data_IF_311452501605
#
_entry.id   IF_311452501605
#
_cell.length_a   1.000
_cell.length_b   1.000
_cell.length_c   1.000
_cell.angle_alpha   90.00
_cell.angle_beta   90.00
_cell.angle_gamma   90.00
#
_symmetry.space_group_name_H-M   'P 1'
#
loop_
_entity.id
_entity.type
_entity.pdbx_description
1 polymer ?
#
# COMPACT_ATOMS: atom_id res chain seq x y z
N UNK A 1 -6.61 -33.90 40.17
CA UNK A 1 -5.39 -34.72 39.38
C UNK A 1 -5.67 -34.16 37.72
N UNK A 2 -6.87 -34.62 36.74
CA UNK A 2 -7.11 -34.58 35.33
C UNK A 2 -7.23 -33.45 34.91
N UNK A 3 -8.16 -32.91 35.52
CA UNK A 3 -8.48 -31.74 35.17
C UNK A 3 -7.61 -30.31 35.09
N UNK A 4 -6.25 -30.72 35.57
CA UNK A 4 -5.02 -29.49 35.29
C UNK A 4 -4.74 -30.21 34.54
N UNK A 5 -4.03 -31.16 34.02
CA UNK A 5 -3.56 -31.85 33.00
C UNK A 5 -4.72 -31.35 31.99
N UNK A 6 -5.43 -31.50 31.75
CA UNK A 6 -6.38 -30.77 30.46
C UNK A 6 -6.60 -29.43 30.37
N UNK A 7 -6.49 -28.32 31.21
CA UNK A 7 -5.72 -26.99 30.82
C UNK A 7 -4.90 -26.66 30.94
N UNK A 8 -3.64 -27.47 31.51
CA UNK A 8 -2.21 -27.34 30.90
C UNK A 8 -2.49 -27.42 29.41
N UNK A 9 -2.81 -28.65 28.92
CA UNK A 9 -2.81 -29.23 27.36
C UNK A 9 -3.75 -28.20 26.66
N UNK A 10 -4.44 -27.81 27.43
CA UNK A 10 -5.50 -26.23 26.26
C UNK A 10 -4.38 -25.30 26.16
N UNK A 11 -3.80 -25.07 27.55
CA UNK A 11 -3.31 -23.39 27.21
C UNK A 11 -1.89 -23.37 26.36
N UNK A 12 -1.18 -25.02 26.13
CA UNK A 12 -0.14 -25.32 25.47
C UNK A 12 -0.73 -25.45 24.27
N UNK A 13 -1.68 -26.13 23.50
CA UNK A 13 -2.53 -26.02 22.04
C UNK A 13 -2.47 -24.65 21.81
N UNK A 14 -3.11 -23.72 22.98
CA UNK A 14 -2.99 -21.95 22.86
C UNK A 14 -2.14 -21.37 21.90
N UNK A 15 -1.05 -22.02 22.78
CA UNK A 15 -0.03 -20.93 22.35
C UNK A 15 0.70 -21.65 20.85
N UNK A 16 0.29 -22.79 20.90
CA UNK A 16 1.04 -23.08 19.49
C UNK A 16 -0.08 -22.91 18.10
N UNK A 17 -1.16 -21.95 18.09
CA UNK A 17 -2.10 -22.00 17.17
C UNK A 17 -1.07 -20.41 16.88
N UNK A 18 -0.06 -20.78 15.12
CA UNK A 18 0.03 -20.06 14.14
C UNK A 18 -0.10 -18.86 14.07
N UNK A 19 -0.06 -17.80 15.12
CA UNK A 19 -0.44 -16.16 14.60
C UNK A 19 -0.46 -15.85 13.04
N UNK A 20 -1.71 -15.76 13.06
CA UNK A 20 -1.84 -15.29 11.56
C UNK A 20 -1.11 -14.53 10.81
N UNK A 21 -1.16 -15.14 9.27
CA UNK A 21 -0.62 -14.46 8.21
C UNK A 21 -0.13 -12.99 8.42
N UNK A 22 0.57 -12.35 8.42
CA UNK A 22 0.78 -10.86 8.83
C UNK A 22 0.98 -10.44 7.58
N UNK A 23 -0.44 -9.59 7.05
CA UNK A 23 -0.15 -9.06 5.56
C UNK A 23 0.92 -7.78 5.62
N UNK A 24 1.94 -8.18 4.66
CA UNK A 24 3.02 -6.88 5.15
C UNK A 24 2.44 -6.14 4.54
N UNK A 25 2.35 -4.89 4.99
CA UNK A 25 1.97 -3.33 4.21
C UNK A 25 3.10 -2.54 4.70
N UNK A 26 4.52 -2.41 3.68
CA UNK A 26 5.29 -1.67 4.02
C UNK A 26 5.86 -0.22 3.10
N UNK A 27 4.29 -0.37 1.97
CA UNK A 27 4.25 0.74 1.64
C UNK A 27 3.30 1.75 1.71
N UNK A 28 3.40 2.48 2.07
CA UNK A 28 2.22 3.89 2.53
C UNK A 28 2.14 4.55 1.47
N UNK A 29 0.64 4.69 1.04
CA UNK A 29 0.08 5.43 -0.26
C UNK A 29 -0.42 7.06 0.12
N UNK A 30 -0.29 7.78 -0.55
CA UNK A 30 -0.77 9.30 -0.19
C UNK A 30 -0.87 9.71 -1.46
N UNK A 31 -1.72 10.83 -1.56
CA UNK A 31 -2.37 11.64 -2.76
C UNK A 31 -2.61 13.16 -2.14
N UNK A 32 -1.74 14.20 -2.91
CA UNK A 32 -1.96 15.24 -2.33
C UNK A 32 -1.97 16.25 -3.87
N UNK A 33 -3.29 17.14 -3.45
CA UNK A 33 -3.79 18.29 -4.49
C UNK A 33 -3.11 19.61 -4.62
N UNK A 34 -2.44 19.89 -5.15
CA UNK A 34 -2.18 21.70 -5.12
C UNK A 34 -3.08 22.72 -5.57
N UNK A 35 -4.65 22.18 -5.45
CA UNK A 35 -6.00 23.01 -6.00
C UNK A 35 -6.04 23.63 -6.06
N UNK A 36 -5.85 24.89 -4.60
CA UNK A 36 -5.73 26.05 -4.43
C UNK A 36 -5.26 26.93 -5.56
N UNK A 37 -4.35 26.55 -6.14
CA UNK A 37 -3.75 27.40 -7.36
C UNK A 37 -4.90 27.55 -8.61
N UNK A 38 -5.72 26.19 -8.76
CA UNK A 38 -6.20 26.25 -10.22
C UNK A 38 -6.88 26.93 -10.43
N UNK A 39 -7.55 28.13 -11.45
CA UNK A 39 -9.05 28.93 -11.97
C UNK A 39 -9.55 27.19 -12.40
N UNK A 40 -10.45 27.15 -12.14
CA UNK A 40 -12.02 26.61 -13.04
C UNK A 40 -11.58 25.98 -14.67
N UNK A 41 -11.32 24.58 -14.55
CA UNK A 41 -11.08 24.02 -16.03
C UNK A 41 -9.40 24.11 -15.94
N UNK A 42 -8.65 24.65 -15.03
CA UNK A 42 -7.44 24.67 -14.62
C UNK A 42 -6.58 23.39 -14.31
N UNK A 43 -5.35 23.30 -14.39
CA UNK A 43 -4.57 22.41 -14.13
C UNK A 43 -4.21 22.30 -12.80
N UNK A 44 -4.02 20.78 -12.30
CA UNK A 44 -3.86 20.88 -10.80
C UNK A 44 -2.06 19.81 -10.93
N UNK A 45 -1.58 20.20 -9.86
CA UNK A 45 -0.53 19.04 -9.38
C UNK A 45 -0.89 18.23 -8.63
N UNK A 46 -1.05 17.31 -8.85
CA UNK A 46 -1.15 15.66 -8.09
C UNK A 46 0.43 15.42 -7.72
N UNK A 47 0.80 15.09 -6.54
CA UNK A 47 1.38 14.62 -5.94
C UNK A 47 1.31 12.95 -5.11
N UNK A 48 1.69 12.21 -5.63
CA UNK A 48 1.50 10.55 -5.52
C UNK A 48 2.63 10.33 -4.42
N UNK A 49 2.80 9.98 -3.26
CA UNK A 49 4.11 9.69 -2.35
C UNK A 49 4.35 8.27 -2.04
N UNK A 50 5.17 7.91 -2.10
CA UNK A 50 4.89 5.96 -1.37
C UNK A 50 5.87 6.27 -0.16
N UNK A 51 5.76 6.17 0.90
CA UNK A 51 6.54 5.93 2.24
C UNK A 51 6.85 5.00 2.32
N UNK A 52 8.21 4.23 2.26
CA UNK A 52 8.36 3.01 2.35
C UNK A 52 9.41 2.75 3.26
N UNK A 53 8.91 1.24 4.04
CA UNK A 53 9.21 1.09 5.56
C UNK A 53 11.04 0.73 4.60
N UNK A 54 11.75 0.75 6.20
CA UNK A 54 13.45 0.45 5.98
C UNK A 54 13.25 -1.10 5.88
N UNK A 55 14.39 -1.11 4.40
CA UNK A 55 14.99 -2.67 4.14
C UNK A 55 14.05 -2.96 2.81
N UNK A 56 13.03 -2.04 2.75
CA UNK A 56 11.93 -2.41 1.44
C UNK A 56 12.67 -1.27 0.36
N UNK A 57 12.48 -1.92 -1.39
CA UNK A 57 12.59 -1.07 -2.52
C UNK A 57 11.44 -0.93 -3.36
N UNK A 58 11.19 -0.29 -3.94
CA UNK A 58 10.50 0.13 -4.92
C UNK A 58 10.94 0.16 -6.55
N UNK A 59 10.69 -0.84 -7.30
CA UNK A 59 11.34 -1.00 -9.06
C UNK A 59 10.90 0.47 -9.56
N UNK A 60 11.93 1.11 -10.01
CA UNK A 60 11.46 2.24 -11.20
C UNK A 60 10.62 1.80 -12.43
N UNK A 61 9.56 2.65 -12.59
CA UNK A 61 9.00 2.27 -13.71
C UNK A 61 9.52 2.37 -15.39
N UNK A 62 10.44 2.48 -14.81
CA UNK A 62 11.42 2.59 -16.33
C UNK A 62 12.17 0.27 -16.24
N UNK A 63 12.26 0.40 -15.53
CA UNK A 63 12.85 -1.54 -15.31
C UNK A 63 12.32 -2.07 -16.00
N UNK A 64 13.21 -3.17 -16.87
CA UNK A 64 12.47 -3.97 -17.74
C UNK A 64 11.72 -5.01 -16.88
N UNK A 65 10.90 -6.04 -17.46
CA UNK A 65 10.22 -7.05 -16.78
C UNK A 65 10.91 -7.73 -15.20
N UNK A 66 10.45 -7.16 -14.43
CA UNK A 66 10.43 -7.88 -13.06
C UNK A 66 9.55 -9.02 -12.62
N UNK A 67 9.05 -9.41 -11.77
CA UNK A 67 7.98 -10.51 -11.27
C UNK A 67 6.23 -10.12 -11.40
N UNK A 68 6.84 -8.71 -10.71
CA UNK A 68 5.12 -8.13 -10.84
C UNK A 68 5.29 -6.61 -11.10
N UNK A 69 5.40 -5.72 -12.31
CA UNK A 69 5.28 -4.68 -11.98
C UNK A 69 4.09 -3.55 -11.32
N UNK A 70 4.53 -2.28 -10.66
CA UNK A 70 3.60 -1.51 -9.97
C UNK A 70 2.84 -0.87 -10.95
N UNK A 71 1.18 -0.47 -11.06
CA UNK A 71 0.62 -0.12 -11.83
C UNK A 71 -0.09 0.56 -11.08
N UNK A 72 -0.07 1.86 -11.93
CA UNK A 72 -0.57 3.16 -10.87
C UNK A 72 -2.06 3.42 -12.21
N UNK A 73 -3.52 3.40 -11.91
CA UNK A 73 -4.11 3.87 -12.92
C UNK A 73 -5.00 4.85 -12.16
N UNK A 74 -5.53 5.99 -12.92
CA UNK A 74 -6.39 6.57 -12.20
C UNK A 74 -7.80 6.88 -12.88
N UNK A 75 -8.97 6.43 -11.40
CA UNK A 75 -10.38 6.06 -11.89
C UNK A 75 -11.16 6.67 -12.98
N UNK A 76 -12.01 6.56 -13.53
CA UNK A 76 -12.92 7.00 -14.12
C UNK A 76 -13.43 8.15 -13.99
N UNK A 77 -13.52 9.37 -14.42
CA UNK A 77 -14.04 10.78 -13.24
C UNK A 77 -14.21 11.55 -14.41
N UNK A 78 -15.63 11.97 -14.33
CA UNK A 78 -16.13 13.48 -15.21
C UNK A 78 -15.37 14.99 -15.37
N UNK A 79 -15.14 15.13 -13.56
CA UNK A 79 -13.88 15.88 -13.57
C UNK A 79 -12.75 15.85 -14.05
N UNK A 80 -12.20 15.16 -14.86
CA UNK A 80 -10.70 14.78 -15.17
C UNK A 80 -11.15 14.61 -16.52
N UNK A 81 -10.85 15.63 -17.06
CA UNK A 81 -10.41 15.66 -18.57
C UNK A 81 -9.60 15.19 -19.38
N UNK A 82 -8.33 15.12 -18.74
CA UNK A 82 -6.89 14.66 -19.21
C UNK A 82 -6.23 14.43 -17.67
N UNK A 83 -4.73 13.55 -18.01
CA UNK A 83 -4.20 13.37 -17.15
C UNK A 83 -2.84 12.70 -17.58
N UNK A 84 -1.51 13.52 -16.81
CA UNK A 84 -0.20 13.06 -17.15
C UNK A 84 0.85 13.06 -16.23
N UNK A 85 1.38 11.61 -16.42
CA UNK A 85 2.53 11.60 -15.71
C UNK A 85 3.95 12.45 -15.61
N UNK A 86 4.24 12.58 -14.44
CA UNK A 86 6.03 13.61 -14.25
C UNK A 86 6.42 12.70 -13.77
N UNK A 87 7.39 12.00 -14.57
CA UNK A 87 8.71 11.26 -13.51
C UNK A 87 9.83 12.09 -13.21
N UNK A 88 10.20 11.96 -12.02
CA UNK A 88 11.66 12.98 -11.77
C UNK A 88 12.88 11.97 -12.95
#
# INVERSE_FOLDING_TARGET
>A
MPHRIRFAALVLLAVCLPLAAQRLDPVKWSLSLDASKAPPGGEVLARFTAQIDPGWHLYSLSTPKGPIPTTITVAENPAIASWRIYQP
#
